data_IF_285567593916
#
_entry.id   IF_285567593916
#
_cell.length_a   1.000
_cell.length_b   1.000
_cell.length_c   1.000
_cell.angle_alpha   90.00
_cell.angle_beta   90.00
_cell.angle_gamma   90.00
#
_symmetry.space_group_name_H-M   'P 1'
#
loop_
_entity.id
_entity.type
_entity.pdbx_description
1 polymer ?
#
# COMPACT_ATOMS: atom_id res chain seq x y z
N UNK A 1 -1.06 6.80 -12.01
CA UNK A 1 0.17 7.24 -12.04
C UNK A 1 0.89 5.66 -12.17
N UNK A 2 2.31 5.71 -12.71
CA UNK A 2 2.18 4.34 -13.09
C UNK A 2 4.26 4.30 -12.16
N UNK A 3 4.73 3.30 -11.97
CA UNK A 3 5.87 3.33 -11.03
C UNK A 3 6.98 3.91 -12.33
N UNK A 4 6.51 4.04 -13.60
CA UNK A 4 7.69 4.94 -14.12
C UNK A 4 7.55 6.16 -13.80
N UNK A 5 6.47 6.57 -13.62
CA UNK A 5 6.56 8.29 -13.41
C UNK A 5 6.86 8.88 -12.22
N UNK A 6 7.21 8.06 -11.57
CA UNK A 6 7.12 8.25 -9.82
C UNK A 6 7.23 7.41 -8.47
N UNK A 7 7.64 7.67 -7.34
CA UNK A 7 7.87 6.63 -6.45
C UNK A 7 6.67 6.72 -5.49
N UNK A 8 6.10 5.58 -5.06
CA UNK A 8 5.02 5.47 -4.45
C UNK A 8 5.32 4.96 -2.58
N UNK A 9 4.68 5.92 -2.02
CA UNK A 9 4.58 6.06 -1.11
C UNK A 9 3.76 5.74 -0.32
N UNK A 10 4.26 4.53 0.60
CA UNK A 10 3.06 3.70 1.85
C UNK A 10 2.99 4.48 2.86
N UNK A 11 2.08 4.64 3.35
CA UNK A 11 1.89 5.31 5.24
C UNK A 11 1.34 4.28 5.64
N UNK A 12 1.90 3.25 6.42
CA UNK A 12 0.84 1.89 7.41
C UNK A 12 0.77 2.50 8.55
N UNK A 13 -0.19 1.91 9.31
CA UNK A 13 -0.33 1.85 10.32
C UNK A 13 -0.89 0.28 10.75
N UNK A 14 -0.54 -0.51 11.54
CA UNK A 14 -1.21 -2.00 12.06
C UNK A 14 -1.20 -1.81 13.40
N UNK A 15 -1.52 0.08 14.62
CA UNK A 15 -1.81 -0.52 15.68
C UNK A 15 -3.11 -0.22 15.87
N UNK A 16 -4.23 -0.29 16.67
CA UNK A 16 -5.30 -0.02 17.39
C UNK A 16 -5.87 1.55 17.40
N UNK A 17 -4.80 2.09 17.02
CA UNK A 17 -5.16 3.70 17.80
C UNK A 17 -5.19 3.93 16.57
N UNK A 18 -6.50 4.79 15.94
CA UNK A 18 -6.66 5.52 14.95
C UNK A 18 -7.18 6.98 15.46
N UNK A 19 -6.85 7.96 14.20
CA UNK A 19 -7.12 9.32 14.32
C UNK A 19 -7.86 10.02 12.81
N UNK A 20 -9.00 10.90 13.03
CA UNK A 20 -9.53 11.51 11.94
C UNK A 20 -8.06 12.04 11.16
N UNK A 21 -8.42 11.73 9.43
CA UNK A 21 -7.59 12.01 8.58
C UNK A 21 -8.00 13.22 7.58
N UNK A 22 -7.37 14.33 7.49
CA UNK A 22 -8.09 15.03 6.53
C UNK A 22 -7.35 14.55 5.24
N UNK A 23 -8.31 14.98 3.92
CA UNK A 23 -7.67 14.33 2.67
C UNK A 23 -6.56 14.71 2.49
N UNK A 24 -5.88 14.49 1.72
CA UNK A 24 -4.58 14.80 0.83
C UNK A 24 -4.58 14.75 -0.73
N UNK A 25 -4.17 15.88 -1.58
CA UNK A 25 -4.40 15.92 -2.80
C UNK A 25 -3.20 14.37 -3.41
N UNK A 26 -2.59 14.30 -3.09
CA UNK A 26 -1.60 13.00 -3.18
C UNK A 26 -1.52 11.94 -2.73
N UNK A 27 -2.61 11.44 -1.83
CA UNK A 27 -3.67 10.36 -1.71
C UNK A 27 -4.39 9.57 -2.83
N UNK A 28 -3.81 8.79 -3.39
CA UNK A 28 -4.49 7.86 -4.58
C UNK A 28 -5.43 7.07 -3.69
N UNK A 29 -4.70 5.94 -2.54
CA UNK A 29 -5.82 5.54 -1.81
C UNK A 29 -5.42 5.68 -0.44
N UNK A 30 -6.68 5.66 0.61
CA UNK A 30 -6.28 5.86 2.13
C UNK A 30 -7.54 4.87 2.90
N UNK A 31 -6.89 4.09 3.78
CA UNK A 31 -7.57 3.35 4.68
C UNK A 31 -7.76 4.03 5.86
N UNK A 32 -9.19 4.73 6.24
CA UNK A 32 -9.16 5.21 7.65
C UNK A 32 -9.78 4.25 8.83
N UNK A 33 -9.46 4.03 9.65
CA UNK A 33 -10.41 3.15 10.86
C UNK A 33 -9.77 1.43 10.46
N UNK A 34 -8.85 1.17 9.57
CA UNK A 34 -8.37 0.05 8.92
C UNK A 34 -7.17 -0.05 9.10
N UNK A 35 -7.03 -1.31 10.12
CA UNK A 35 -5.45 -1.71 10.25
C UNK A 35 -5.01 -2.37 9.32
N UNK A 36 -3.61 -2.04 8.80
CA UNK A 36 -3.65 -3.24 7.63
C UNK A 36 -2.20 -3.71 7.91
N UNK A 37 -1.64 -4.82 6.86
CA UNK A 37 -0.03 -4.87 7.21
C UNK A 37 0.21 -5.51 5.65
N UNK A 38 1.63 -5.45 5.54
CA UNK A 38 1.85 -5.35 4.05
C UNK A 38 3.08 -6.36 3.90
N UNK A 39 2.43 -7.03 2.62
CA UNK A 39 3.83 -8.43 2.42
C UNK A 39 3.94 -7.29 0.68
N UNK A 40 5.55 -7.31 0.62
CA UNK A 40 6.23 -7.14 -0.96
C UNK A 40 6.77 -8.67 -0.80
N UNK A 41 6.26 -8.89 -2.42
CA UNK A 41 7.25 -9.92 -3.08
C UNK A 41 8.16 -9.37 -4.17
N UNK A 42 9.75 -9.58 -4.34
CA UNK A 42 10.14 -8.84 -4.70
C UNK A 42 10.69 -9.87 -5.80
N UNK A 43 10.45 -10.02 -7.04
CA UNK A 43 10.92 -11.19 -7.83
C UNK A 43 12.30 -10.27 -8.40
N UNK A 44 13.26 -10.64 -8.25
CA UNK A 44 14.80 -9.99 -8.68
C UNK A 44 14.92 -10.18 -10.53
N UNK A 45 14.50 -11.81 -10.66
CA UNK A 45 14.22 -12.08 -11.67
C UNK A 45 12.96 -11.93 -12.69
N UNK A 46 13.58 -10.98 -13.32
CA UNK A 46 11.66 -9.83 -14.16
C UNK A 46 11.80 -8.81 -13.49
N UNK A 47 12.79 -8.30 -12.55
CA UNK A 47 12.66 -6.86 -12.27
C UNK A 47 11.18 -6.49 -11.64
N UNK A 48 10.54 -7.04 -11.14
CA UNK A 48 9.25 -7.39 -10.16
C UNK A 48 8.98 -6.70 -8.87
N UNK A 49 8.39 -6.09 -8.28
CA UNK A 49 8.14 -5.61 -7.00
C UNK A 49 6.21 -6.20 -7.16
N UNK A 50 6.00 -6.72 -6.44
CA UNK A 50 4.38 -6.37 -5.99
C UNK A 50 4.07 -6.79 -4.49
N UNK A 51 3.43 -5.47 -4.33
CA UNK A 51 2.98 -4.86 -2.77
C UNK A 51 1.11 -5.45 -2.73
N UNK A 52 0.94 -6.09 -1.49
CA UNK A 52 -0.36 -6.27 -1.14
C UNK A 52 -0.74 -5.52 0.40
N UNK A 53 -1.53 -5.20 0.25
CA UNK A 53 -2.00 -4.50 1.83
C UNK A 53 -3.17 -5.43 2.16
N UNK A 54 -3.34 -6.22 3.24
CA UNK A 54 -4.12 -6.95 3.80
C UNK A 54 -4.56 -5.92 4.73
N UNK A 55 -6.50 -6.70 5.44
CA UNK A 55 -6.79 -6.03 6.49
C UNK A 55 -6.68 -7.14 7.67
N UNK A 56 -6.96 -6.66 8.75
CA UNK A 56 -7.01 -7.83 9.92
C UNK A 56 -8.09 -9.22 9.51
N UNK A 57 -8.33 -9.78 8.86
CA UNK A 57 -9.49 -10.69 8.04
C UNK A 57 -8.34 -11.23 6.58
N UNK A 58 -7.29 -10.92 6.71
CA UNK A 58 -6.35 -11.46 5.30
C UNK A 58 -7.00 -11.12 4.41
N UNK A 59 -7.91 -9.71 3.62
CA UNK A 59 -8.69 -9.53 2.66
C UNK A 59 -7.56 -8.95 2.38
N UNK A 60 -7.41 -8.31 0.89
CA UNK A 60 -6.23 -7.66 -0.13
C UNK A 60 -7.44 -6.33 -0.23
N UNK A 61 -6.78 -4.90 0.28
CA UNK A 61 -7.63 -3.72 -0.04
C UNK A 61 -6.70 -2.72 -0.47
N UNK A 62 -5.80 -2.91 -0.91
CA UNK A 62 -4.99 -2.66 -1.75
C UNK A 62 -3.92 -3.61 -2.61
N UNK A 63 -3.45 -3.58 -3.67
CA UNK A 63 -2.35 -4.23 -4.62
C UNK A 63 -1.96 -3.18 -5.55
N UNK A 64 -0.37 -3.34 -5.53
CA UNK A 64 0.18 -2.63 -6.75
C UNK A 64 1.35 -3.59 -7.12
N UNK A 65 1.20 -3.21 -8.54
CA UNK A 65 2.57 -4.26 -9.52
C UNK A 65 3.36 -3.13 -9.68
N UNK A 66 4.58 -3.28 -9.71
CA UNK A 66 5.75 -2.47 -10.00
C UNK A 66 6.82 -3.53 -11.20
N UNK A 67 6.97 -2.97 -12.26
CA UNK A 67 7.81 -3.73 -13.50
C UNK A 67 8.48 -2.61 -13.94
N UNK A 68 10.00 -3.45 -13.89
CA UNK A 68 11.13 -2.11 -14.76
C UNK A 68 11.42 -2.46 -15.76
#
# INVERSE_FOLDING_TARGET
ATAKEGTYYIVSVSGTKFYEQDPRDYTEVGFTNTPTFQILDILIDGNKLIYKAYDAEDKIRDEIVIEK
#
